data_IF_432375506546
#
_entry.id   IF_432375506546
#
_cell.length_a   1.000
_cell.length_b   1.000
_cell.length_c   1.000
_cell.angle_alpha   90.00
_cell.angle_beta   90.00
_cell.angle_gamma   90.00
#
_symmetry.space_group_name_H-M   'P 1'
#
loop_
_entity.id
_entity.type
_entity.pdbx_description
1 polymer ?
#
# COMPACT_ATOMS: atom_id res chain seq x y z
N UNK A 1 -4.81 20.15 -38.12
CA UNK A 1 -4.79 18.70 -37.72
C UNK A 1 -4.21 18.63 -36.46
N UNK A 2 -5.01 18.61 -35.44
CA UNK A 2 -5.15 18.83 -34.25
C UNK A 2 -5.30 17.17 -33.75
N UNK A 3 -3.91 16.60 -33.30
CA UNK A 3 -3.93 15.52 -33.45
C UNK A 3 -4.01 15.20 -31.27
N UNK A 4 -5.14 14.46 -31.72
CA UNK A 4 -6.57 14.30 -30.47
C UNK A 4 -5.10 13.59 -29.16
N UNK A 5 -4.57 13.81 -28.59
CA UNK A 5 -3.22 13.21 -27.13
C UNK A 5 -4.01 11.80 -26.80
N UNK A 6 -3.58 10.93 -26.84
CA UNK A 6 -4.28 9.50 -26.64
C UNK A 6 -4.21 9.43 -25.42
N UNK A 7 -5.89 8.89 -25.03
CA UNK A 7 -6.01 8.79 -23.60
C UNK A 7 -5.44 7.73 -22.77
N UNK A 8 -4.10 8.55 -22.33
CA UNK A 8 -3.37 7.29 -20.88
C UNK A 8 -4.28 6.86 -20.03
N UNK A 9 -4.73 5.73 -19.70
CA UNK A 9 -4.92 5.01 -18.60
C UNK A 9 -4.22 5.85 -17.09
N UNK A 10 -4.85 6.52 -16.18
CA UNK A 10 -4.31 7.16 -14.89
C UNK A 10 -4.30 5.54 -14.12
N UNK A 11 -2.85 4.98 -14.17
CA UNK A 11 -2.64 4.26 -12.94
C UNK A 11 -2.27 5.56 -11.42
N UNK A 12 -2.58 4.36 -10.53
CA UNK A 12 -2.63 5.34 -8.85
C UNK A 12 -0.78 5.09 -8.93
N UNK A 13 -0.39 6.28 -8.58
CA UNK A 13 1.06 6.74 -8.01
C UNK A 13 0.62 7.16 -6.86
N UNK A 14 1.62 6.57 -5.86
CA UNK A 14 2.07 7.77 -4.72
C UNK A 14 3.57 8.32 -4.88
N UNK A 15 3.45 9.57 -4.78
CA UNK A 15 4.73 10.35 -4.59
C UNK A 15 5.72 10.13 -5.98
N UNK A 16 5.39 9.78 -7.19
CA UNK A 16 6.05 9.23 -8.07
C UNK A 16 6.24 7.89 -8.47
N UNK A 17 5.60 6.96 -7.27
CA UNK A 17 5.72 5.50 -7.51
C UNK A 17 4.72 5.00 -7.68
N UNK A 18 4.67 3.92 -8.99
CA UNK A 18 3.34 2.81 -8.79
C UNK A 18 3.06 1.92 -7.92
N UNK A 19 1.79 1.59 -7.97
CA UNK A 19 1.04 0.50 -6.98
C UNK A 19 2.28 -1.02 -6.80
N UNK A 20 2.30 -1.17 -7.98
CA UNK A 20 3.17 -2.57 -7.56
C UNK A 20 4.19 -2.42 -7.11
N UNK A 21 5.35 -1.56 -7.20
CA UNK A 21 6.36 -1.16 -6.73
C UNK A 21 6.43 -0.40 -5.53
N UNK A 22 5.01 -0.21 -4.79
CA UNK A 22 5.42 0.20 -3.58
C UNK A 22 4.69 -1.05 -2.98
N UNK A 23 4.16 -2.19 -2.89
CA UNK A 23 3.63 -3.19 -1.97
C UNK A 23 5.40 -3.72 -2.31
N UNK A 24 6.32 -4.02 -3.25
CA UNK A 24 7.72 -4.25 -3.27
C UNK A 24 8.64 -3.66 -2.24
N UNK A 25 8.27 -2.17 -1.60
CA UNK A 25 9.00 -1.73 -0.46
C UNK A 25 8.91 -2.66 0.61
N UNK A 26 10.19 -2.07 1.14
CA UNK A 26 10.56 -2.27 2.60
C UNK A 26 10.05 -1.39 3.58
N UNK A 27 9.88 -1.70 4.44
CA UNK A 27 9.47 -0.48 5.54
C UNK A 27 10.42 0.41 5.92
N UNK A 28 11.19 0.32 5.78
CA UNK A 28 12.70 1.22 5.72
C UNK A 28 12.50 2.53 4.74
N UNK A 29 11.88 1.75 3.15
CA UNK A 29 12.33 2.34 1.85
C UNK A 29 10.94 3.13 2.20
N UNK A 30 10.04 2.29 2.39
CA UNK A 30 8.72 3.06 2.68
C UNK A 30 8.62 4.58 3.76
N UNK A 31 8.94 4.55 4.92
CA UNK A 31 9.13 6.06 5.82
C UNK A 31 9.94 6.97 5.44
N UNK A 32 10.31 6.92 4.91
CA UNK A 32 11.28 8.16 3.64
C UNK A 32 10.51 9.10 3.16
N UNK A 33 8.95 8.11 2.34
CA UNK A 33 8.40 8.55 1.32
C UNK A 33 7.07 9.17 1.68
N UNK A 34 6.95 8.27 3.29
CA UNK A 34 5.18 8.74 4.22
C UNK A 34 5.55 10.26 4.50
N UNK A 35 4.56 10.55 5.27
CA UNK A 35 4.54 12.19 6.18
C UNK A 35 5.58 11.65 7.45
N UNK A 36 5.83 12.88 8.10
CA UNK A 36 6.57 13.08 9.31
C UNK A 36 5.64 12.31 10.85
N UNK A 37 4.03 12.23 10.11
CA UNK A 37 3.04 11.52 11.10
C UNK A 37 3.29 9.85 11.29
N UNK A 38 3.09 9.07 10.36
CA UNK A 38 3.35 7.95 9.88
C UNK A 38 4.98 7.29 10.22
N UNK A 39 5.70 8.15 9.61
CA UNK A 39 7.44 7.90 9.85
C UNK A 39 7.37 7.70 11.37
N UNK A 40 7.61 9.07 12.01
CA UNK A 40 7.30 8.66 13.93
C UNK A 40 6.76 7.65 14.58
N UNK A 41 5.80 7.05 13.84
CA UNK A 41 4.82 5.96 14.52
C UNK A 41 5.55 4.47 13.99
N UNK A 42 6.73 4.26 12.80
CA UNK A 42 7.28 3.32 12.65
C UNK A 42 8.45 3.18 13.29
N UNK A 43 8.78 4.84 13.27
CA UNK A 43 10.14 4.49 13.99
C UNK A 43 10.46 4.40 15.27
N UNK A 44 8.98 4.43 16.12
CA UNK A 44 8.97 4.15 17.71
C UNK A 44 8.01 2.92 17.56
N UNK A 45 8.17 2.34 17.19
CA UNK A 45 7.84 0.72 16.84
C UNK A 45 5.90 0.42 16.84
N UNK A 46 5.85 -0.37 16.06
CA UNK A 46 4.40 -0.98 16.08
C UNK A 46 4.21 -2.19 17.48
N UNK A 47 3.23 -1.64 18.45
CA UNK A 47 3.07 -2.54 19.54
C UNK A 47 2.48 -4.28 19.03
N UNK A 48 2.07 -4.73 19.60
CA UNK A 48 1.60 -6.11 19.72
C UNK A 48 -0.08 -5.96 19.04
N UNK A 49 -1.09 -4.82 19.45
CA UNK A 49 -2.37 -4.77 18.87
C UNK A 49 -2.30 -4.59 17.26
N UNK A 50 -1.65 -3.61 16.72
CA UNK A 50 -1.67 -3.00 15.26
C UNK A 50 -1.04 -4.05 14.67
N UNK A 51 -0.05 -4.91 15.60
CA UNK A 51 0.59 -6.33 14.81
C UNK A 51 -0.52 -7.46 14.08
N UNK A 52 -0.88 -7.67 15.19
CA UNK A 52 -2.21 -8.40 15.58
C UNK A 52 -3.32 -8.36 14.45
N UNK A 53 -3.44 -7.28 14.44
CA UNK A 53 -4.50 -6.54 13.31
C UNK A 53 -3.83 -6.95 12.35
N UNK A 54 -2.86 -6.37 11.49
CA UNK A 54 -1.77 -6.99 10.18
C UNK A 54 -1.94 -8.52 9.35
N UNK A 55 -1.73 -9.04 10.97
CA UNK A 55 -1.57 -10.35 10.64
C UNK A 55 -3.12 -11.18 10.63
N UNK A 56 -4.00 -10.58 11.20
CA UNK A 56 -5.53 -11.14 10.86
C UNK A 56 -5.60 -10.44 9.17
N UNK A 57 -5.40 -9.17 8.78
CA UNK A 57 -5.77 -9.53 7.42
C UNK A 57 -5.45 -9.66 6.62
N UNK A 58 -3.94 -10.00 6.81
CA UNK A 58 -2.90 -10.76 5.86
C UNK A 58 -3.76 -12.23 5.98
N UNK A 59 -4.04 -13.06 6.81
CA UNK A 59 -4.70 -14.35 6.84
C UNK A 59 -5.98 -13.89 6.13
N UNK A 60 -6.96 -13.45 6.50
CA UNK A 60 -8.41 -13.23 5.90
C UNK A 60 -8.22 -13.09 4.32
N UNK A 61 -7.25 -12.51 3.86
CA UNK A 61 -6.84 -11.70 2.56
C UNK A 61 -6.64 -13.11 1.64
N UNK A 62 -5.84 -14.09 1.98
CA UNK A 62 -5.02 -15.20 1.38
C UNK A 62 -6.28 -16.25 1.53
N UNK A 63 -7.35 -16.38 2.60
CA UNK A 63 -8.21 -17.05 2.35
C UNK A 63 -9.45 -16.86 1.73
N UNK A 64 -9.43 -15.47 1.29
CA UNK A 64 -10.80 -15.60 0.55
C UNK A 64 -10.38 -15.97 -0.89
N UNK A 65 -11.59 -16.52 -0.94
CA UNK A 65 -11.81 -17.19 -2.78
C UNK A 65 -11.30 -15.92 -3.69
N UNK A 66 -11.04 -15.96 -5.38
CA UNK A 66 -10.60 -15.31 -6.10
C UNK A 66 -11.40 -14.28 -6.49
N UNK A 67 -11.27 -13.39 -6.44
CA UNK A 67 -12.27 -12.09 -7.07
C UNK A 67 -13.11 -11.76 -6.10
N UNK A 68 -13.14 -12.63 -4.92
CA UNK A 68 -14.21 -12.05 -3.64
C UNK A 68 -13.16 -11.20 -2.42
N UNK A 69 -14.23 -10.08 -2.19
CA UNK A 69 -13.54 -9.68 -1.27
C UNK A 69 -13.38 -10.52 0.78
N UNK A 70 -12.02 -10.11 0.81
CA UNK A 70 -12.27 -11.52 2.19
C UNK A 70 -13.23 -10.68 3.59
N UNK A 71 -13.62 -11.54 4.77
CA UNK A 71 -14.01 -11.49 5.52
C UNK A 71 -13.61 -10.64 6.52
N UNK A 72 -14.67 -9.50 7.10
CA UNK A 72 -13.77 -8.54 7.59
C UNK A 72 -13.82 -9.20 9.36
#
# INVERSE_FOLDING_TARGET
MDVKKKRTFRKFSYRGIDLDKLLDLSSEQLMDLVNARPRRRFQRGLKRKPMGLIKKLRQAKKDAPAMEKPAV
#
